data_IF_815855375868
#
_entry.id   IF_815855375868
#
_cell.length_a   1.000
_cell.length_b   1.000
_cell.length_c   1.000
_cell.angle_alpha   90.00
_cell.angle_beta   90.00
_cell.angle_gamma   90.00
#
_symmetry.space_group_name_H-M   'P 1'
#
loop_
_entity.id
_entity.type
_entity.pdbx_description
1 polymer ?
#
# COMPACT_ATOMS: atom_id res chain seq x y z
N UNK A 1 -29.83 36.96 -8.32
CA UNK A 1 -29.72 35.97 -9.19
C UNK A 1 -29.04 34.49 -9.08
N UNK A 2 -29.53 33.41 -9.69
CA UNK A 2 -29.01 32.23 -8.83
C UNK A 2 -27.73 32.19 -9.95
N UNK A 3 -26.85 30.93 -9.12
CA UNK A 3 -25.56 30.78 -9.87
C UNK A 3 -25.76 29.82 -11.17
N UNK A 4 -24.87 29.89 -12.31
CA UNK A 4 -24.76 29.13 -13.02
C UNK A 4 -24.55 27.47 -12.65
N UNK A 5 -24.84 26.08 -13.15
CA UNK A 5 -24.83 25.31 -12.88
C UNK A 5 -23.19 24.92 -13.25
N UNK A 6 -22.57 23.88 -12.41
CA UNK A 6 -21.56 23.54 -12.69
C UNK A 6 -20.90 22.66 -13.94
N UNK A 7 -20.64 22.68 -15.18
CA UNK A 7 -20.59 21.62 -16.30
C UNK A 7 -18.88 20.72 -15.70
N UNK A 8 -18.90 19.33 -16.05
CA UNK A 8 -18.01 18.81 -14.92
C UNK A 8 -16.74 19.15 -16.59
N UNK A 9 -15.47 18.77 -16.00
CA UNK A 9 -14.34 19.33 -17.11
C UNK A 9 -14.38 18.20 -18.55
N UNK A 10 -14.05 18.25 -19.59
CA UNK A 10 -14.02 17.67 -20.97
C UNK A 10 -13.27 16.53 -21.14
N UNK A 11 -12.39 16.06 -19.96
CA UNK A 11 -11.19 15.69 -20.47
C UNK A 11 -11.21 14.01 -18.97
N UNK A 12 -11.22 12.80 -19.34
CA UNK A 12 -11.59 11.86 -17.69
C UNK A 12 -9.76 11.34 -18.09
N UNK A 13 -9.29 11.26 -16.55
CA UNK A 13 -8.55 10.61 -15.81
C UNK A 13 -8.58 9.59 -16.03
N UNK A 14 -7.68 8.61 -16.42
CA UNK A 14 -7.98 7.22 -16.22
C UNK A 14 -8.14 6.48 -14.49
N UNK A 15 -9.82 6.51 -14.58
CA UNK A 15 -10.36 5.46 -13.65
C UNK A 15 -9.69 4.71 -12.06
N UNK A 16 -9.67 6.24 -11.55
CA UNK A 16 -10.70 5.80 -9.99
C UNK A 16 -12.06 5.51 -10.33
N UNK A 17 -12.45 4.42 -10.73
CA UNK A 17 -13.85 3.63 -11.02
C UNK A 17 -13.63 3.11 -9.81
N UNK A 18 -14.18 3.54 -8.34
CA UNK A 18 -15.42 2.76 -7.52
C UNK A 18 -15.67 3.49 -6.53
N UNK A 19 -16.63 4.46 -7.41
CA UNK A 19 -17.30 5.34 -6.24
C UNK A 19 -19.17 4.19 -6.20
N UNK A 20 -19.00 3.18 -5.56
CA UNK A 20 -20.13 2.19 -5.14
C UNK A 20 -20.99 2.65 -3.42
N UNK A 21 -21.90 3.70 -4.42
CA UNK A 21 -22.88 3.46 -3.63
C UNK A 21 -23.26 3.53 -2.00
N UNK A 22 -23.06 4.84 -1.59
CA UNK A 22 -24.22 5.24 -0.44
C UNK A 22 -23.78 6.94 -0.75
N UNK A 23 -25.33 7.56 -0.90
CA UNK A 23 -25.53 8.92 -0.88
C UNK A 23 -25.57 9.36 0.34
N UNK A 24 -24.04 9.82 0.88
CA UNK A 24 -23.32 10.83 2.35
C UNK A 24 -23.41 12.33 1.72
N UNK A 25 -24.62 12.76 2.11
CA UNK A 25 -24.16 14.41 2.03
C UNK A 25 -22.74 14.74 2.48
N UNK A 26 -22.38 15.65 1.49
CA UNK A 26 -20.65 16.54 1.93
C UNK A 26 -20.59 16.59 2.83
N UNK A 27 -21.67 16.78 4.16
CA UNK A 27 -20.93 17.40 5.61
C UNK A 27 -20.11 16.81 6.25
N UNK A 28 -18.88 17.45 6.01
CA UNK A 28 -17.67 17.43 6.98
C UNK A 28 -17.28 16.01 7.22
N UNK A 29 -16.24 15.63 6.46
CA UNK A 29 -15.45 15.06 6.94
C UNK A 29 -14.38 15.31 7.59
N UNK A 30 -13.65 15.20 8.60
CA UNK A 30 -12.41 16.39 9.76
C UNK A 30 -11.35 16.11 9.46
N UNK A 31 -11.25 15.67 7.83
CA UNK A 31 -9.51 15.38 7.62
C UNK A 31 -10.05 15.41 6.03
N UNK A 32 -8.83 16.20 4.98
CA UNK A 32 -9.25 16.36 3.86
C UNK A 32 -8.40 15.76 2.65
N UNK A 33 -8.50 15.85 1.42
CA UNK A 33 -8.90 14.63 0.49
C UNK A 33 -7.17 13.83 0.50
N UNK A 34 -6.18 14.77 0.91
CA UNK A 34 -5.08 13.17 1.19
C UNK A 34 -4.57 12.64 2.29
N UNK A 35 -5.14 12.81 3.38
CA UNK A 35 -5.76 11.70 4.23
C UNK A 35 -6.40 9.92 3.57
N UNK A 36 -7.81 10.97 3.09
CA UNK A 36 -8.59 9.62 2.64
C UNK A 36 -7.25 9.06 1.57
N UNK A 37 -6.82 9.37 0.94
CA UNK A 37 -5.40 9.10 -0.51
C UNK A 37 -4.33 8.53 0.54
N UNK A 38 -3.96 8.71 1.48
CA UNK A 38 -3.15 8.05 2.32
C UNK A 38 -3.48 6.97 2.61
N UNK A 39 -4.48 6.45 3.85
CA UNK A 39 -5.49 5.81 4.06
C UNK A 39 -5.63 4.98 2.74
N UNK A 40 -6.42 4.82 1.73
CA UNK A 40 -6.46 4.24 0.67
C UNK A 40 -5.35 3.63 -0.25
N UNK A 41 -4.12 3.86 -0.15
CA UNK A 41 -2.71 3.54 -0.28
C UNK A 41 -2.20 3.06 0.83
N UNK A 42 -2.49 2.79 2.05
CA UNK A 42 -2.55 1.97 2.92
C UNK A 42 -3.18 0.99 3.30
N UNK A 43 -4.42 0.86 3.26
CA UNK A 43 -5.20 -0.18 3.71
C UNK A 43 -6.39 -0.75 2.73
N UNK A 44 -6.39 -0.01 1.30
CA UNK A 44 -7.24 -0.83 0.62
C UNK A 44 -6.65 -1.99 0.30
N UNK A 45 -7.38 -3.14 0.83
CA UNK A 45 -7.13 -4.62 0.40
C UNK A 45 -7.58 -4.75 -1.22
N UNK A 46 -8.14 -4.19 -1.60
CA UNK A 46 -8.58 -4.40 -3.04
C UNK A 46 -7.92 -3.59 -4.15
N UNK A 47 -7.15 -2.16 -3.78
CA UNK A 47 -6.46 -1.77 -4.41
C UNK A 47 -5.08 -2.37 -4.88
N UNK A 48 -4.83 -3.01 -6.40
CA UNK A 48 -3.78 -3.41 -6.48
C UNK A 48 -2.36 -2.05 -6.71
N UNK A 49 -1.71 -2.82 -6.19
CA UNK A 49 -0.83 -1.44 -5.56
C UNK A 49 -0.86 -0.59 -3.96
N UNK A 50 -1.58 -1.11 -3.26
CA UNK A 50 -1.73 -0.97 -1.46
C UNK A 50 -0.45 -1.83 -0.86
N UNK A 51 -0.40 -1.14 0.51
CA UNK A 51 0.33 -1.45 1.34
C UNK A 51 0.14 -2.68 1.53
N UNK A 52 -0.93 -3.28 1.96
CA UNK A 52 -1.61 -4.17 2.31
C UNK A 52 -1.75 -5.39 1.58
N UNK A 53 -2.33 -5.01 0.63
CA UNK A 53 -2.25 -6.05 -0.71
C UNK A 53 -1.05 -6.21 -1.09
N UNK A 54 0.37 -5.59 -1.28
CA UNK A 54 1.53 -6.13 -1.55
C UNK A 54 2.21 -6.92 -0.72
N UNK A 55 2.04 -6.66 0.94
CA UNK A 55 2.40 -7.38 1.91
C UNK A 55 1.62 -8.48 2.05
N UNK A 56 0.32 -8.97 1.73
CA UNK A 56 -0.22 -10.12 1.49
C UNK A 56 0.19 -10.97 0.49
N UNK A 57 0.75 -10.29 -0.77
CA UNK A 57 1.16 -10.94 -1.83
C UNK A 57 2.76 -11.33 -1.55
N UNK A 58 3.54 -10.51 -1.22
CA UNK A 58 4.62 -10.82 -0.31
C UNK A 58 4.35 -11.83 0.56
N UNK A 59 3.65 -11.88 1.56
CA UNK A 59 3.42 -13.30 2.23
C UNK A 59 3.22 -14.15 2.05
N UNK A 60 2.43 -14.53 1.27
CA UNK A 60 1.87 -15.52 0.14
C UNK A 60 3.08 -16.11 -0.53
N UNK A 61 3.90 -15.68 -1.38
CA UNK A 61 5.08 -15.79 -2.06
C UNK A 61 6.19 -16.41 -1.05
N UNK A 62 6.26 -16.10 0.03
CA UNK A 62 7.27 -16.15 1.25
C UNK A 62 7.09 -17.70 2.00
N UNK A 63 5.73 -17.73 2.17
CA UNK A 63 4.67 -19.03 2.96
C UNK A 63 5.99 -20.33 1.49
N UNK A 64 5.79 -20.00 0.61
CA UNK A 64 6.52 -21.02 -0.19
C UNK A 64 7.69 -21.48 -0.01
N UNK A 65 8.64 -20.74 0.48
CA UNK A 65 9.78 -20.98 0.89
C UNK A 65 10.27 -20.96 2.44
N UNK A 66 9.25 -20.79 3.13
CA UNK A 66 9.21 -20.20 5.10
C UNK A 66 10.74 -21.28 5.38
N UNK A 67 11.01 -22.40 5.04
CA UNK A 67 12.33 -22.81 5.64
C UNK A 67 13.12 -22.44 5.04
N UNK A 68 13.42 -21.52 4.70
CA UNK A 68 14.81 -20.67 3.57
C UNK A 68 14.75 -19.50 3.93
N UNK A 69 13.14 -18.59 4.68
CA UNK A 69 13.85 -17.35 5.40
C UNK A 69 14.12 -17.37 6.92
N UNK A 70 15.04 -16.28 7.42
CA UNK A 70 15.25 -15.73 8.77
C UNK A 70 14.16 -15.97 8.99
N UNK A 71 13.95 -16.14 10.61
CA UNK A 71 12.81 -16.27 11.52
C UNK A 71 12.56 -14.99 11.63
N UNK A 72 13.60 -14.24 11.86
CA UNK A 72 13.16 -12.87 11.59
C UNK A 72 12.57 -11.75 10.70
N UNK A 73 12.91 -12.36 9.34
CA UNK A 73 12.65 -11.93 8.57
C UNK A 73 10.52 -12.49 8.36
N UNK A 74 10.63 -13.80 8.46
CA UNK A 74 9.12 -14.07 8.67
C UNK A 74 8.46 -13.41 9.63
N UNK A 75 8.83 -13.22 10.72
CA UNK A 75 8.33 -12.48 12.10
C UNK A 75 8.13 -10.23 11.60
N UNK A 76 8.95 -10.20 11.22
CA UNK A 76 8.68 -8.80 10.60
C UNK A 76 7.38 -8.46 9.39
N UNK A 77 7.83 -9.58 8.55
CA UNK A 77 6.78 -9.62 7.87
C UNK A 77 4.95 -9.50 8.24
N UNK A 78 4.70 -10.61 8.81
CA UNK A 78 3.42 -10.68 10.19
C UNK A 78 2.83 -9.95 10.91
N UNK A 79 4.50 -8.91 11.54
CA UNK A 79 4.12 -7.82 12.03
C UNK A 79 3.53 -6.94 11.27
N UNK A 80 4.29 -6.35 10.36
CA UNK A 80 4.17 -5.36 9.05
C UNK A 80 2.40 -5.31 9.04
N UNK A 81 2.06 -6.69 8.46
CA UNK A 81 0.65 -7.14 8.04
C UNK A 81 -0.49 -6.61 9.16
N UNK A 82 0.32 -7.38 10.31
CA UNK A 82 -0.94 -7.19 11.47
C UNK A 82 -0.99 -5.87 11.72
N UNK A 83 0.23 -4.99 11.93
CA UNK A 83 -0.34 -3.29 12.18
C UNK A 83 -0.75 -2.24 11.07
N UNK A 84 -0.78 -2.71 9.55
CA UNK A 84 -1.79 -2.41 8.54
C UNK A 84 -3.33 -3.05 8.48
N UNK A 85 -3.29 -4.73 8.82
CA UNK A 85 -4.78 -5.08 9.47
C UNK A 85 -5.72 -4.29 10.39
N UNK A 86 -4.76 -3.71 11.60
CA UNK A 86 -5.09 -2.89 12.53
C UNK A 86 -5.71 -1.54 12.48
N UNK A 87 -4.43 -1.04 11.79
CA UNK A 87 -4.80 0.44 11.62
C UNK A 87 -5.89 0.75 10.74
N UNK A 88 -6.75 -0.52 9.59
CA UNK A 88 -7.52 0.06 8.51
C UNK A 88 -8.69 0.04 9.77
N UNK A 89 -9.27 -0.47 10.50
CA UNK A 89 -10.08 -0.48 11.31
C UNK A 89 -10.27 1.08 12.29
N UNK A 90 -9.68 1.90 12.60
CA UNK A 90 -9.03 2.83 13.23
C UNK A 90 -9.62 4.14 12.67
N UNK A 91 -10.02 5.42 13.16
CA UNK A 91 -10.11 6.78 12.89
C UNK A 91 -8.79 7.25 12.79
N UNK A 92 -8.02 7.66 11.60
CA UNK A 92 -6.41 8.18 12.03
C UNK A 92 -7.10 10.03 11.97
N UNK A 93 -6.70 10.62 12.63
CA UNK A 93 -6.28 12.04 12.40
C UNK A 93 -4.45 11.90 11.47
N UNK A 94 -4.17 13.14 10.64
CA UNK A 94 -3.15 13.17 10.01
C UNK A 94 -2.07 12.98 10.80
N UNK A 95 -1.56 13.37 11.94
CA UNK A 95 -0.60 12.62 12.69
C UNK A 95 -0.30 11.04 12.83
N UNK A 96 -1.35 10.75 13.10
CA UNK A 96 -1.63 9.46 13.35
C UNK A 96 -1.40 8.36 12.23
N UNK A 97 -1.90 8.93 10.77
CA UNK A 97 -1.10 8.51 9.78
C UNK A 97 -0.10 8.47 9.21
N UNK A 98 0.49 9.62 9.35
CA UNK A 98 2.53 9.87 9.31
C UNK A 98 2.95 9.09 10.47
N UNK A 99 2.51 9.04 11.72
CA UNK A 99 3.19 7.48 12.34
C UNK A 99 3.21 6.09 12.25
N UNK A 100 2.07 5.79 11.47
CA UNK A 100 1.43 4.39 10.71
C UNK A 100 2.37 4.38 9.58
N UNK A 101 2.66 5.16 8.34
CA UNK A 101 3.50 5.16 7.52
C UNK A 101 4.85 5.12 7.79
N UNK A 102 5.25 5.80 8.70
CA UNK A 102 6.46 5.95 9.72
C UNK A 102 6.84 4.58 9.96
N UNK A 103 5.96 3.91 10.89
CA UNK A 103 6.35 2.70 11.42
C UNK A 103 6.39 1.60 10.17
N UNK A 104 5.35 1.26 9.11
CA UNK A 104 5.74 0.39 8.18
C UNK A 104 6.69 0.63 7.27
N UNK A 105 7.12 2.15 6.83
CA UNK A 105 8.59 2.33 6.15
C UNK A 105 9.41 1.75 7.21
N UNK A 106 9.74 1.99 8.45
CA UNK A 106 10.56 1.39 8.78
C UNK A 106 10.64 -0.34 9.52
N UNK A 107 9.74 -0.83 8.99
CA UNK A 107 9.72 -2.46 9.00
C UNK A 107 9.85 -2.97 7.48
N UNK A 108 9.65 -2.07 6.53
CA UNK A 108 9.76 -2.32 5.45
C UNK A 108 11.27 -2.36 5.04
N UNK A 109 12.07 -1.12 5.36
CA UNK A 109 13.76 -0.92 5.53
C UNK A 109 14.31 -1.93 6.42
N UNK A 110 13.73 -2.78 7.27
CA UNK A 110 14.22 -3.69 7.82
C UNK A 110 14.07 -5.09 7.25
N UNK A 111 12.77 -5.28 6.56
CA UNK A 111 12.77 -6.43 5.57
C UNK A 111 13.88 -6.34 4.58
N UNK A 112 13.81 -4.85 3.63
CA UNK A 112 15.10 -5.00 2.74
C UNK A 112 16.68 -5.08 3.33
N UNK A 113 16.57 -4.85 4.36
CA UNK A 113 18.21 -4.96 5.09
C UNK A 113 18.57 -6.48 5.03
N UNK A 114 17.56 -7.15 6.03
CA UNK A 114 17.52 -8.63 5.87
C UNK A 114 17.74 -9.51 4.93
N UNK A 115 16.91 -8.59 3.58
CA UNK A 115 16.73 -9.24 2.13
C UNK A 115 18.24 -9.39 1.48
N UNK A 116 18.73 -8.31 2.01
CA UNK A 116 20.13 -8.07 1.88
C UNK A 116 21.48 -8.48 2.56
N UNK A 117 21.21 -9.24 3.53
CA UNK A 117 21.88 -10.20 4.44
C UNK A 117 22.17 -11.32 4.32
N UNK A 118 20.39 -12.03 4.21
CA UNK A 118 20.08 -13.59 3.99
C UNK A 118 19.90 -14.33 2.83
N UNK A 119 19.69 -13.56 2.19
CA UNK A 119 19.21 -14.25 0.45
C UNK A 119 20.43 -14.41 -0.17
N UNK A 120 20.68 -15.86 -0.77
CA UNK A 120 21.82 -16.27 -0.84
C UNK A 120 21.85 -15.86 -2.57
N UNK A 121 23.32 -15.25 -2.95
CA UNK A 121 22.67 -14.04 -3.85
C UNK A 121 23.21 -14.81 -5.06
N UNK A 122 22.79 -15.93 -6.01
CA UNK A 122 22.70 -16.81 -6.26
C UNK A 122 21.24 -16.79 -7.53
N UNK A 123 20.07 -17.58 -7.45
CA UNK A 123 18.86 -17.77 -7.71
C UNK A 123 18.24 -16.37 -7.36
N UNK A 124 17.58 -16.37 -6.05
CA UNK A 124 16.54 -15.73 -5.45
C UNK A 124 16.88 -14.19 -5.82
N UNK A 125 18.15 -13.62 -5.77
CA UNK A 125 18.80 -12.36 -5.86
C UNK A 125 18.05 -12.01 -7.10
N UNK A 126 18.57 -13.15 -8.01
CA UNK A 126 18.35 -12.24 -9.64
C UNK A 126 17.15 -11.88 -10.15
N UNK A 127 16.19 -13.36 -9.67
CA UNK A 127 14.78 -13.14 -9.80
C UNK A 127 14.29 -11.75 -9.22
N UNK A 128 14.38 -11.63 -8.16
CA UNK A 128 14.00 -10.35 -7.29
C UNK A 128 14.44 -9.36 -8.33
N UNK A 129 15.24 -9.25 -8.40
CA UNK A 129 15.64 -7.90 -9.38
C UNK A 129 15.52 -7.73 -10.48
N UNK A 130 15.35 -8.77 -11.35
CA UNK A 130 14.19 -8.69 -12.45
C UNK A 130 12.67 -8.11 -12.35
N UNK A 131 11.74 -8.82 -11.27
CA UNK A 131 11.49 -8.40 -11.15
C UNK A 131 10.67 -6.88 -10.44
N UNK A 132 11.60 -6.21 -9.72
CA UNK A 132 11.68 -4.99 -9.57
C UNK A 132 12.12 -4.83 -10.58
N UNK A 133 13.13 -4.78 -12.13
CA UNK A 133 12.83 -3.85 -13.05
C UNK A 133 11.68 -4.09 -13.87
N UNK A 134 10.98 -5.12 -14.23
CA UNK A 134 9.71 -5.45 -14.66
C UNK A 134 8.64 -4.33 -14.16
N UNK A 135 8.37 -4.29 -12.72
CA UNK A 135 7.18 -3.50 -12.11
C UNK A 135 7.71 -2.10 -12.02
N UNK A 136 8.78 -1.78 -12.06
CA UNK A 136 9.70 -0.17 -12.78
C UNK A 136 9.13 0.18 -14.21
N UNK A 137 9.19 -1.04 -15.18
CA UNK A 137 8.98 -0.82 -16.58
C UNK A 137 7.37 -1.40 -16.63
N UNK A 138 6.43 -1.56 -16.03
CA UNK A 138 4.78 -1.88 -16.13
C UNK A 138 4.38 -0.67 -15.78
N UNK A 139 5.29 -0.16 -14.82
CA UNK A 139 4.35 1.45 -14.65
C UNK A 139 4.02 1.96 -16.22
N UNK A 140 2.73 2.44 -16.65
CA UNK A 140 3.04 3.64 -17.76
C UNK A 140 3.58 4.61 -17.77
N UNK A 141 4.38 5.49 -18.96
CA UNK A 141 5.41 6.47 -17.80
C UNK A 141 4.30 7.08 -18.47
N UNK A 142 3.60 8.44 -17.54
CA UNK A 142 2.86 9.49 -17.54
C UNK A 142 3.30 10.67 -19.04
#
# INVERSE_FOLDING_TARGET
MPRPPCTPPARPWPAFKNCSSSGAPWTRRPWGPRLDAARNALHDQKAYGSVIYLVRAAQRAAASMRERLSVDFWALLLTLEKELAEGAQTPLSEAEALQQIESALQLVAALSGLSQENMNRVAGWRFLDMGRRIERGSTPAA
#
